data_IF_984421842300
#
_entry.id   IF_984421842300
#
_cell.length_a   1.000
_cell.length_b   1.000
_cell.length_c   1.000
_cell.angle_alpha   90.00
_cell.angle_beta   90.00
_cell.angle_gamma   90.00
#
_symmetry.space_group_name_H-M   'P 1'
#
loop_
_entity.id
_entity.type
_entity.pdbx_description
1 polymer ?
#
# COMPACT_ATOMS: atom_id res chain seq x y z
N UNK A 1 13.38 10.47 -28.67
CA UNK A 1 13.23 11.00 -27.02
C UNK A 1 13.48 9.57 -26.77
N UNK A 2 13.54 8.75 -25.19
CA UNK A 2 13.66 7.67 -25.10
C UNK A 2 11.67 7.06 -24.43
N UNK A 3 11.48 6.59 -25.61
CA UNK A 3 9.63 6.15 -24.83
C UNK A 3 9.15 5.07 -23.79
N UNK A 4 8.14 4.59 -23.27
CA UNK A 4 7.89 3.64 -22.28
C UNK A 4 8.83 2.75 -22.39
N UNK A 5 9.34 2.56 -20.90
CA UNK A 5 10.05 0.87 -21.03
C UNK A 5 9.44 0.51 -19.99
N UNK A 6 9.06 -1.27 -20.32
CA UNK A 6 8.25 -1.91 -19.86
C UNK A 6 9.40 -2.43 -19.08
N UNK A 7 9.24 -2.45 -17.64
CA UNK A 7 9.76 -2.76 -16.50
C UNK A 7 9.11 -4.29 -16.06
N UNK A 8 9.99 -5.13 -16.17
CA UNK A 8 9.43 -6.11 -15.50
C UNK A 8 8.85 -6.64 -14.30
N UNK A 9 7.94 -6.79 -14.06
CA UNK A 9 7.19 -6.86 -12.02
C UNK A 9 6.98 -5.34 -11.45
N UNK A 10 6.63 -4.56 -12.29
CA UNK A 10 6.53 -3.37 -12.22
C UNK A 10 4.90 -2.88 -11.07
N UNK A 11 4.15 -3.80 -11.72
CA UNK A 11 3.11 -4.34 -11.25
C UNK A 11 2.82 -4.74 -9.25
N UNK A 12 4.22 -4.90 -9.06
CA UNK A 12 4.11 -5.38 -7.65
C UNK A 12 4.31 -4.31 -6.90
N UNK A 13 5.26 -3.20 -7.53
CA UNK A 13 5.57 -1.70 -6.57
C UNK A 13 3.90 -1.00 -6.77
N UNK A 14 3.39 -0.48 -7.95
CA UNK A 14 2.54 -0.23 -7.88
C UNK A 14 0.90 -0.13 -7.39
N UNK A 15 1.38 -1.86 -7.18
CA UNK A 15 -0.23 -2.35 -6.36
C UNK A 15 0.36 -2.19 -4.73
N UNK A 16 1.33 -2.04 -4.50
CA UNK A 16 1.61 -2.01 -3.42
C UNK A 16 1.35 -0.28 -2.89
N UNK A 17 1.65 0.55 -3.46
CA UNK A 17 0.75 2.09 -4.07
C UNK A 17 -0.47 2.14 -3.93
N UNK A 18 -1.18 1.44 -4.28
CA UNK A 18 -2.57 1.33 -4.91
C UNK A 18 -3.34 0.84 -3.53
N UNK A 19 -2.65 -0.04 -2.98
CA UNK A 19 -3.31 -0.20 -1.23
C UNK A 19 -3.26 0.75 0.01
N UNK A 20 -1.89 1.41 -0.39
CA UNK A 20 -1.87 2.58 1.00
C UNK A 20 -2.63 3.78 0.41
N UNK A 21 -2.78 3.84 -1.00
CA UNK A 21 -4.03 5.30 -1.18
C UNK A 21 -5.20 4.73 -1.48
N UNK A 22 -5.51 3.75 -0.85
CA UNK A 22 -6.89 3.15 -0.86
C UNK A 22 -7.53 3.36 0.86
N UNK A 23 -6.17 3.62 1.58
CA UNK A 23 -6.79 4.50 2.90
C UNK A 23 -6.44 5.70 2.91
N UNK A 24 -7.98 6.43 2.82
CA UNK A 24 -7.99 7.91 2.68
C UNK A 24 -6.74 8.89 3.09
N UNK A 25 -6.41 8.46 4.27
CA UNK A 25 -5.31 9.65 4.67
C UNK A 25 -3.97 9.22 4.06
N UNK A 26 -3.31 8.17 3.79
CA UNK A 26 -2.23 8.11 2.77
C UNK A 26 -2.72 8.65 1.02
N UNK A 27 -3.65 8.85 0.65
CA UNK A 27 -4.56 9.54 -0.63
C UNK A 27 -4.08 11.44 -0.57
N UNK A 28 -3.90 11.50 0.33
CA UNK A 28 -3.32 12.76 0.31
C UNK A 28 -2.18 13.72 1.87
N UNK A 29 -1.71 14.27 1.59
CA UNK A 29 -0.75 14.73 2.75
C UNK A 29 -1.61 15.66 3.77
N UNK A 30 -2.13 15.19 4.20
CA UNK A 30 -2.95 15.33 5.22
C UNK A 30 -2.03 16.00 6.65
N UNK A 31 -1.27 15.57 7.23
CA UNK A 31 -0.39 15.06 8.17
C UNK A 31 0.67 16.51 8.46
N UNK A 32 0.97 17.65 9.68
CA UNK A 32 1.43 18.40 9.12
C UNK A 32 3.15 18.26 9.51
N UNK A 33 3.69 17.04 9.85
CA UNK A 33 4.65 16.55 10.31
C UNK A 33 4.48 15.53 9.23
N UNK A 34 6.22 15.17 8.71
CA UNK A 34 6.15 13.83 8.13
C UNK A 34 6.14 12.38 8.99
N UNK A 35 6.77 12.67 9.99
CA UNK A 35 6.85 11.89 11.28
C UNK A 35 5.55 10.87 11.81
N UNK A 36 4.15 11.93 11.31
CA UNK A 36 2.98 11.52 11.46
C UNK A 36 2.44 10.98 10.04
N UNK A 37 2.42 11.24 8.96
CA UNK A 37 2.38 10.79 7.94
C UNK A 37 3.21 9.32 7.54
N UNK A 38 4.65 9.11 8.01
CA UNK A 38 5.13 8.05 8.07
C UNK A 38 4.28 6.61 9.05
N UNK A 39 3.50 7.22 10.21
CA UNK A 39 3.01 5.99 11.54
C UNK A 39 1.66 5.64 10.53
N UNK A 40 1.61 6.27 9.62
CA UNK A 40 0.03 6.25 8.84
C UNK A 40 0.71 4.94 7.95
N UNK A 41 1.57 5.29 7.19
CA UNK A 41 2.19 4.53 6.24
C UNK A 41 1.99 2.74 6.94
N UNK A 42 3.21 3.15 7.90
CA UNK A 42 3.44 1.39 8.73
C UNK A 42 1.94 1.09 9.26
N UNK A 43 0.87 1.85 10.01
CA UNK A 43 -0.27 1.39 10.13
C UNK A 43 -1.43 0.45 9.02
N UNK A 44 -0.87 1.41 7.55
CA UNK A 44 -2.00 0.76 6.53
C UNK A 44 -0.93 -0.50 6.29
N UNK A 45 -0.08 -0.70 6.06
CA UNK A 45 0.72 -1.90 5.58
C UNK A 45 0.59 -3.16 7.00
N UNK A 46 0.30 -2.81 7.94
CA UNK A 46 -0.16 -3.89 9.62
C UNK A 46 -1.44 -4.22 8.50
N UNK A 47 -2.36 -3.61 8.74
CA UNK A 47 -4.01 -3.34 8.40
C UNK A 47 -4.13 -4.48 7.01
N UNK A 48 -3.18 -4.23 5.87
CA UNK A 48 -3.18 -5.51 4.51
C UNK A 48 -2.76 -6.07 5.08
N UNK A 49 -1.62 -6.60 5.29
CA UNK A 49 -0.84 -8.04 6.12
C UNK A 49 -1.67 -8.50 7.16
N UNK A 50 -2.43 -8.16 8.13
CA UNK A 50 -3.49 -8.91 9.20
C UNK A 50 -4.48 -9.32 7.98
N UNK A 51 -5.26 -8.95 7.22
CA UNK A 51 -6.58 -8.92 6.53
C UNK A 51 -6.20 -10.09 5.41
N UNK A 52 -5.08 -9.97 4.86
CA UNK A 52 -4.60 -11.44 4.28
C UNK A 52 -4.26 -12.65 4.61
N UNK A 53 -4.02 -12.34 6.10
CA UNK A 53 -3.70 -13.94 7.13
C UNK A 53 -4.81 -13.69 7.48
N UNK A 54 -6.00 -13.27 7.37
CA UNK A 54 -7.35 -13.13 7.77
C UNK A 54 -8.18 -14.15 6.66
N UNK A 55 -7.87 -13.76 5.41
CA UNK A 55 -8.39 -14.27 3.82
C UNK A 55 -8.05 -15.78 4.13
N UNK A 56 -6.22 -16.11 4.54
CA UNK A 56 -6.16 -17.34 3.86
C UNK A 56 -6.75 -18.14 4.73
N UNK A 57 -6.88 -17.85 6.33
CA UNK A 57 -7.28 -18.73 7.11
C UNK A 57 -9.45 -19.20 6.91
N UNK A 58 -9.55 -18.48 6.25
CA UNK A 58 -11.33 -18.56 5.97
C UNK A 58 -10.99 -19.26 4.38
N UNK A 59 -9.92 -19.38 3.48
CA UNK A 59 -10.68 -19.97 2.39
C UNK A 59 -9.70 -21.46 2.51
N UNK A 60 -8.84 -21.51 3.69
CA UNK A 60 -8.71 -23.09 4.30
C UNK A 60 -9.01 -23.80 4.75
N UNK A 61 -10.41 -23.80 5.46
CA UNK A 61 -11.66 -24.21 6.50
C UNK A 61 -12.52 -24.79 5.21
#
# INVERSE_FOLDING_TARGET
>A
GKGFQVLPRRWVVERTFAWLTRRRRCARDYERLPEHHETIIYWAAILQMTRRHARTTTTAI
#
